data_IF_838959005758
#
_entry.id   IF_838959005758
#
_cell.length_a   1.000
_cell.length_b   1.000
_cell.length_c   1.000
_cell.angle_alpha   90.00
_cell.angle_beta   90.00
_cell.angle_gamma   90.00
#
_symmetry.space_group_name_H-M   'P 1'
#
loop_
_entity.id
_entity.type
_entity.pdbx_description
1 polymer ?
#
# COMPACT_ATOMS: atom_id res chain seq x y z
N UNK A 1 22.00 -48.10 -11.03
CA UNK A 1 21.75 -46.58 -10.30
C UNK A 1 20.02 -46.20 -10.83
N UNK A 2 19.17 -46.32 -10.17
CA UNK A 2 17.91 -46.27 -10.84
C UNK A 2 16.63 -46.62 -9.70
N UNK A 3 17.13 -45.74 -8.66
CA UNK A 3 15.97 -46.18 -6.98
C UNK A 3 15.94 -44.31 -6.72
N UNK A 4 16.70 -43.50 -7.30
CA UNK A 4 16.41 -42.30 -6.59
C UNK A 4 15.34 -41.24 -7.35
N UNK A 5 15.23 -41.57 -8.61
CA UNK A 5 13.98 -40.80 -9.48
C UNK A 5 12.48 -41.03 -8.93
N UNK A 6 12.56 -42.46 -8.90
CA UNK A 6 11.38 -43.17 -8.54
C UNK A 6 10.45 -42.52 -7.59
N UNK A 7 10.72 -42.49 -6.30
CA UNK A 7 10.34 -42.01 -5.14
C UNK A 7 10.43 -40.23 -5.36
N UNK A 8 10.86 -39.53 -5.80
CA UNK A 8 10.45 -37.99 -5.78
C UNK A 8 9.48 -37.91 -6.92
N UNK A 9 9.18 -38.78 -8.24
CA UNK A 9 7.89 -38.29 -8.99
C UNK A 9 6.78 -38.87 -8.15
N UNK A 10 6.95 -39.75 -6.85
CA UNK A 10 5.57 -40.41 -6.91
C UNK A 10 5.03 -39.83 -5.59
N UNK A 11 6.07 -38.97 -5.07
CA UNK A 11 5.46 -38.21 -4.03
C UNK A 11 4.89 -36.99 -3.99
N UNK A 12 5.45 -36.18 -5.20
CA UNK A 12 4.76 -34.65 -6.02
C UNK A 12 3.26 -35.26 -6.41
N UNK A 13 3.01 -36.16 -7.10
CA UNK A 13 1.91 -36.88 -7.59
C UNK A 13 0.60 -37.18 -6.84
N UNK A 14 0.89 -37.49 -5.56
CA UNK A 14 -0.32 -37.98 -5.12
C UNK A 14 -0.87 -37.10 -3.88
N UNK A 15 0.35 -36.16 -3.10
CA UNK A 15 -0.08 -34.56 -2.66
C UNK A 15 -0.60 -33.70 -3.31
N UNK A 16 0.06 -33.58 -4.43
CA UNK A 16 -0.49 -32.00 -5.45
C UNK A 16 -1.63 -32.73 -6.13
N UNK A 17 -1.94 -33.63 -6.10
CA UNK A 17 -3.90 -34.16 -6.94
C UNK A 17 -4.64 -33.88 -5.52
N UNK A 18 -4.25 -34.59 -3.96
CA UNK A 18 -5.43 -34.17 -3.32
C UNK A 18 -5.28 -32.82 -2.42
N UNK A 19 -4.36 -32.38 -3.02
CA UNK A 19 -4.26 -30.69 -2.41
C UNK A 19 -5.05 -30.44 -3.73
N UNK A 20 -5.26 -30.68 -4.99
CA UNK A 20 -5.81 -30.14 -6.26
C UNK A 20 -7.09 -30.49 -5.91
N UNK A 21 -7.76 -31.73 -5.45
CA UNK A 21 -8.99 -31.92 -5.18
C UNK A 21 -9.87 -31.44 -4.36
N UNK A 22 -8.81 -31.10 -3.06
CA UNK A 22 -9.36 -30.28 -2.34
C UNK A 22 -9.48 -28.75 -2.43
N UNK A 23 -8.90 -28.12 -3.29
CA UNK A 23 -8.77 -26.81 -3.60
C UNK A 23 -10.51 -26.98 -4.89
N UNK A 24 -10.49 -28.05 -5.61
CA UNK A 24 -12.05 -28.19 -6.64
C UNK A 24 -13.19 -28.78 -5.18
N UNK A 25 -12.90 -28.98 -4.47
CA UNK A 25 -13.84 -28.82 -3.72
C UNK A 25 -14.05 -27.98 -2.13
N UNK A 26 -12.96 -26.64 -2.14
CA UNK A 26 -13.09 -26.07 -1.45
C UNK A 26 -13.39 -24.34 -1.83
N UNK A 27 -14.67 -24.15 -2.22
CA UNK A 27 -15.65 -22.90 -2.85
C UNK A 27 -14.91 -21.67 -1.86
N UNK A 28 -15.03 -22.03 -0.54
CA UNK A 28 -14.87 -20.63 0.24
C UNK A 28 -13.37 -19.73 -0.22
N UNK A 29 -12.43 -20.14 0.03
CA UNK A 29 -10.97 -19.76 -0.08
C UNK A 29 -10.80 -18.88 -1.82
N UNK A 30 -11.12 -19.27 -2.69
CA UNK A 30 -10.90 -19.04 -4.02
C UNK A 30 -12.15 -17.73 -4.15
N UNK A 31 -13.16 -17.88 -3.61
CA UNK A 31 -14.19 -16.99 -3.75
C UNK A 31 -13.86 -15.66 -2.89
N UNK A 32 -13.14 -15.60 -1.60
CA UNK A 32 -12.99 -14.90 -0.88
C UNK A 32 -11.52 -13.83 -1.48
N UNK A 33 -10.69 -14.92 -2.27
CA UNK A 33 -9.88 -14.27 -2.45
C UNK A 33 -10.27 -13.37 -4.04
N UNK A 34 -10.76 -13.76 -4.80
CA UNK A 34 -11.74 -13.24 -5.77
C UNK A 34 -12.62 -12.01 -5.52
N UNK A 35 -12.99 -11.98 -3.98
CA UNK A 35 -13.77 -10.51 -3.01
C UNK A 35 -12.80 -9.86 -2.85
N UNK A 36 -11.41 -10.19 -2.33
CA UNK A 36 -10.86 -9.58 -1.69
C UNK A 36 -10.11 -8.26 -3.01
N UNK A 37 -9.55 -9.25 -4.23
CA UNK A 37 -8.71 -8.23 -5.37
C UNK A 37 -10.24 -8.13 -5.83
N UNK A 38 -11.22 -7.92 -6.21
CA UNK A 38 -12.12 -6.98 -6.59
C UNK A 38 -12.59 -5.85 -5.44
N UNK A 39 -12.24 -6.10 -4.50
CA UNK A 39 -12.35 -4.75 -3.31
C UNK A 39 -11.14 -4.16 -3.35
N UNK A 40 -9.76 -4.67 -3.29
CA UNK A 40 -8.52 -3.74 -3.57
C UNK A 40 -8.50 -2.88 -4.71
N UNK A 41 -8.80 -3.77 -5.66
CA UNK A 41 -9.06 -3.14 -7.49
C UNK A 41 -9.99 -1.51 -6.94
N UNK A 42 -10.83 -2.03 -6.22
CA UNK A 42 -11.69 -0.86 -6.32
C UNK A 42 -11.21 0.22 -5.88
N UNK A 43 -10.66 -0.10 -4.52
CA UNK A 43 -10.03 1.00 -3.78
C UNK A 43 -8.73 1.83 -4.41
N UNK A 44 -7.95 1.09 -4.88
CA UNK A 44 -6.53 1.21 -6.04
C UNK A 44 -7.47 2.99 -7.34
N UNK A 45 -8.52 2.57 -7.82
CA UNK A 45 -9.32 3.18 -8.37
C UNK A 45 -9.76 4.76 -7.97
N UNK A 46 -10.38 4.20 -6.44
CA UNK A 46 -10.68 5.30 -5.26
C UNK A 46 -9.52 6.33 -4.75
N UNK A 47 -7.67 5.54 -4.67
CA UNK A 47 -6.44 6.43 -4.78
C UNK A 47 -6.15 7.33 -5.54
N UNK A 48 -6.56 6.33 -6.90
CA UNK A 48 -6.40 7.64 -7.82
C UNK A 48 -7.13 8.50 -7.97
N UNK A 49 -8.40 8.67 -7.77
CA UNK A 49 -9.03 9.66 -8.22
C UNK A 49 -8.35 10.77 -6.97
N UNK A 50 -8.17 10.22 -5.73
CA UNK A 50 -7.81 10.96 -4.62
C UNK A 50 -6.07 11.61 -5.29
N UNK A 51 -5.38 10.95 -5.73
CA UNK A 51 -4.07 11.72 -6.17
C UNK A 51 -4.45 12.27 -7.09
N UNK A 52 -5.31 12.26 -7.80
CA UNK A 52 -5.73 13.33 -9.03
C UNK A 52 -6.03 14.74 -8.38
N UNK A 53 -7.02 14.72 -7.28
CA UNK A 53 -7.64 15.75 -6.60
C UNK A 53 -6.09 16.40 -5.71
N UNK A 54 -5.57 15.80 -5.20
CA UNK A 54 -4.52 16.58 -4.88
C UNK A 54 -3.47 16.86 -5.41
N UNK A 55 -3.34 16.72 -6.77
CA UNK A 55 -2.54 17.23 -7.81
C UNK A 55 -2.79 18.47 -8.48
N UNK A 56 -4.61 18.61 -8.42
CA UNK A 56 -5.47 19.88 -8.69
C UNK A 56 -5.05 20.95 -8.09
N UNK A 57 -5.12 20.44 -6.80
CA UNK A 57 -5.01 21.02 -5.55
C UNK A 57 -3.65 21.79 -5.15
N UNK A 58 -2.46 20.90 -5.31
CA UNK A 58 -1.22 21.52 -5.39
C UNK A 58 -0.99 22.94 -6.27
N UNK A 59 -1.59 22.46 -7.57
CA UNK A 59 -1.52 23.16 -8.65
C UNK A 59 -2.14 24.69 -8.82
N UNK A 60 -3.18 24.69 -7.93
CA UNK A 60 -3.62 25.83 -7.06
C UNK A 60 -3.19 26.73 -6.30
N UNK A 61 -2.49 26.09 -4.92
CA UNK A 61 -1.83 26.66 -4.44
C UNK A 61 -0.55 27.23 -4.35
N UNK A 62 0.28 26.71 -5.95
CA UNK A 62 1.75 27.27 -6.11
C UNK A 62 0.97 28.20 -7.36
N UNK A 63 -0.06 28.43 -7.86
CA UNK A 63 -0.27 29.23 -8.84
C UNK A 63 -0.89 30.70 -7.53
N UNK A 64 -1.06 29.79 -6.17
CA UNK A 64 -1.38 31.15 -5.45
C UNK A 64 -0.21 31.88 -4.75
N UNK A 65 0.65 30.61 -4.58
CA UNK A 65 2.26 31.00 -4.04
C UNK A 65 3.01 32.33 -5.05
N UNK A 66 2.81 32.19 -6.64
CA UNK A 66 3.44 33.07 -7.36
C UNK A 66 2.51 34.28 -7.36
N UNK A 67 1.39 34.57 -7.45
CA UNK A 67 0.43 35.33 -7.46
C UNK A 67 0.89 36.11 -6.25
N UNK A 68 0.99 35.99 -5.13
CA UNK A 68 1.11 36.76 -3.66
C UNK A 68 2.71 37.12 -3.83
N UNK A 69 3.43 36.55 -4.27
CA UNK A 69 4.97 36.83 -4.46
C UNK A 69 4.98 38.15 -5.29
N UNK A 70 4.59 37.70 -6.37
CA UNK A 70 4.29 39.02 -7.22
C UNK A 70 3.65 40.12 -6.82
N UNK A 71 2.67 40.34 -6.00
CA UNK A 71 2.16 41.29 -5.27
C UNK A 71 2.63 41.79 -4.30
N UNK A 72 4.24 41.21 -3.84
CA UNK A 72 4.97 41.41 -2.89
C UNK A 72 4.50 40.76 -1.25
N UNK A 73 3.43 40.24 -1.52
CA UNK A 73 2.88 39.49 -0.20
C UNK A 73 3.27 38.07 0.02
N UNK A 74 4.69 38.55 0.69
CA UNK A 74 4.95 37.69 1.39
C UNK A 74 4.76 36.35 2.49
N UNK A 75 4.03 36.87 3.52
CA UNK A 75 3.27 36.41 4.25
C UNK A 75 1.88 35.62 4.25
N UNK A 76 1.41 35.74 2.85
CA UNK A 76 0.32 34.78 2.15
C UNK A 76 1.10 33.63 1.48
N UNK A 77 2.17 34.08 1.00
CA UNK A 77 3.33 33.51 0.05
C UNK A 77 3.52 32.43 0.99
N UNK A 78 4.39 32.58 2.39
CA UNK A 78 4.56 31.71 3.24
C UNK A 78 3.49 30.53 3.73
N UNK A 79 2.26 31.10 4.07
CA UNK A 79 1.36 30.65 4.45
C UNK A 79 0.61 29.51 3.25
N UNK A 80 0.75 29.51 1.99
CA UNK A 80 0.73 28.82 1.13
C UNK A 80 1.51 27.85 0.90
N UNK A 81 2.69 28.58 0.89
CA UNK A 81 4.36 27.44 0.82
C UNK A 81 3.73 26.12 1.91
N UNK A 82 3.44 26.50 3.61
CA UNK A 82 3.07 25.57 4.34
C UNK A 82 2.08 24.48 3.84
N UNK A 83 0.83 24.95 3.65
CA UNK A 83 0.14 23.90 3.45
C UNK A 83 -0.03 23.23 1.89
N UNK A 84 1.37 23.82 0.59
CA UNK A 84 1.50 23.40 -0.36
C UNK A 84 2.20 21.51 0.19
N UNK A 85 3.12 22.45 1.22
CA UNK A 85 3.91 21.24 1.33
C UNK A 85 3.43 19.84 2.37
N UNK A 86 2.53 20.38 3.29
CA UNK A 86 1.39 19.37 3.76
C UNK A 86 1.21 18.68 2.98
N UNK A 87 -0.05 19.44 1.80
CA UNK A 87 -0.86 18.16 0.88
C UNK A 87 0.22 17.57 0.35
N UNK A 88 1.63 17.61 -0.06
CA UNK A 88 2.24 16.81 -0.52
C UNK A 88 2.72 15.51 0.07
N UNK A 89 2.78 15.89 1.29
CA UNK A 89 2.78 14.77 2.37
C UNK A 89 1.78 13.77 2.20
N UNK A 90 0.80 14.30 2.28
CA UNK A 90 -0.63 13.76 2.07
C UNK A 90 -0.68 12.79 0.54
N UNK A 91 -0.01 13.73 -0.53
CA UNK A 91 -0.10 13.17 -1.96
C UNK A 91 1.37 11.98 -2.02
N UNK A 92 2.38 11.73 -1.11
CA UNK A 92 3.16 10.78 -0.83
C UNK A 92 2.39 9.67 -0.55
N UNK A 93 2.00 9.74 0.86
CA UNK A 93 1.46 8.79 1.62
C UNK A 93 0.19 7.96 0.28
N UNK A 94 -0.72 8.80 0.13
CA UNK A 94 -1.80 8.09 -1.37
C UNK A 94 -1.38 7.13 -2.19
N UNK A 95 -0.27 7.57 -2.90
CA UNK A 95 0.74 7.15 -3.88
C UNK A 95 1.08 6.06 -3.57
N UNK A 96 1.64 6.20 -2.32
CA UNK A 96 2.51 5.05 -1.86
C UNK A 96 1.43 3.90 -1.64
N UNK A 97 -0.01 4.28 -0.58
CA UNK A 97 -0.61 2.96 -0.07
C UNK A 97 -1.34 2.43 -1.36
N UNK A 98 -1.68 3.18 -3.14
CA UNK A 98 -1.90 2.54 -3.79
C UNK A 98 -0.61 1.96 -4.31
N UNK A 99 0.36 2.12 -4.77
CA UNK A 99 1.64 1.59 -5.05
C UNK A 99 1.68 0.26 -4.50
N UNK A 100 1.18 0.01 -3.18
CA UNK A 100 1.53 -1.27 -1.83
C UNK A 100 0.50 -2.48 -2.16
N UNK A 101 -1.00 -1.23 -2.73
CA UNK A 101 -2.05 -2.31 -2.80
C UNK A 101 -2.18 -2.76 -4.79
N UNK A 102 -1.72 -2.06 -5.29
CA UNK A 102 -1.49 -2.56 -6.80
C UNK A 102 -0.42 -4.20 -6.43
N UNK A 103 0.84 -4.02 -6.20
CA UNK A 103 1.70 -5.41 -5.76
C UNK A 103 0.57 -6.26 -4.67
N UNK A 104 -0.22 -5.72 -3.55
CA UNK A 104 -0.60 -6.74 -3.51
C UNK A 104 -1.74 -7.35 -4.69
N UNK A 105 -2.55 -6.76 -5.61
CA UNK A 105 -3.54 -7.06 -6.52
C UNK A 105 -3.07 -8.50 -7.26
N UNK A 106 -1.22 -7.68 -7.53
CA UNK A 106 -0.75 -8.67 -8.49
C UNK A 106 -0.14 -10.34 -7.63
N UNK A 107 0.01 -10.06 -6.65
CA UNK A 107 0.14 -11.29 -5.83
C UNK A 107 -0.69 -11.92 -5.44
N UNK A 108 -2.38 -11.38 -5.44
CA UNK A 108 -3.49 -12.21 -5.18
C UNK A 108 -3.83 -12.81 -6.86
N UNK A 109 -3.31 -12.33 -7.37
CA UNK A 109 -3.33 -12.90 -9.07
C UNK A 109 -2.82 -14.50 -9.41
N UNK A 110 -1.68 -14.25 -8.81
CA UNK A 110 -0.97 -15.19 -8.87
C UNK A 110 -1.04 -16.82 -7.74
N UNK A 111 -1.68 -16.99 -7.45
CA UNK A 111 -2.71 -17.59 -6.14
C UNK A 111 -3.50 -18.74 -7.57
N UNK A 112 -2.27 -19.63 -7.52
CA UNK A 112 -2.90 -21.01 -8.27
C UNK A 112 -3.01 -22.09 -7.52
N UNK A 113 -2.77 -22.96 -6.06
CA UNK A 113 -2.71 -24.08 -5.66
C UNK A 113 -2.75 -23.49 -3.82
N UNK A 114 -3.23 -24.35 -2.89
CA UNK A 114 -3.72 -24.72 -1.99
C UNK A 114 -2.24 -24.21 -0.93
N UNK A 115 -0.99 -24.33 -1.76
CA UNK A 115 0.15 -24.41 -0.96
C UNK A 115 0.62 -22.71 -1.33
N UNK A 116 -0.02 -22.64 -2.37
CA UNK A 116 0.58 -20.96 -2.32
C UNK A 116 -0.61 -19.99 -1.79
N UNK A 117 -1.42 -20.21 -1.25
CA UNK A 117 -2.58 -19.21 -0.75
C UNK A 117 -2.37 -18.79 0.56
N UNK A 118 -1.04 -19.99 1.49
CA UNK A 118 -0.55 -19.41 2.78
C UNK A 118 0.31 -18.56 2.95
N UNK A 119 1.64 -18.76 1.82
CA UNK A 119 2.82 -18.13 1.43
C UNK A 119 2.30 -17.31 0.99
N UNK A 120 1.39 -16.80 0.49
CA UNK A 120 1.41 -15.59 -0.19
C UNK A 120 0.39 -14.72 0.56
N UNK A 121 -0.72 -15.39 1.18
CA UNK A 121 -1.94 -14.83 1.63
C UNK A 121 -1.26 -13.78 3.52
N UNK A 122 -0.31 -14.50 4.28
CA UNK A 122 -0.32 -13.79 5.20
C UNK A 122 1.10 -12.77 4.93
N UNK A 123 1.59 -12.69 4.37
CA UNK A 123 2.83 -11.51 3.80
C UNK A 123 1.30 -10.13 3.59
N UNK A 124 0.43 -10.27 2.43
CA UNK A 124 -0.37 -9.83 1.70
C UNK A 124 -1.23 -8.98 2.95
N UNK A 125 -2.08 -9.90 4.01
CA UNK A 125 -2.80 -9.46 5.33
C UNK A 125 -2.26 -8.26 5.79
N UNK A 126 -0.82 -8.47 6.41
CA UNK A 126 0.51 -7.82 6.65
C UNK A 126 0.48 -6.46 6.22
N UNK A 127 0.50 -6.28 4.59
CA UNK A 127 0.54 -5.10 3.67
C UNK A 127 -0.25 -4.43 3.41
N UNK A 128 -1.93 -5.02 3.58
CA UNK A 128 -3.22 -4.59 3.79
C UNK A 128 -3.32 -3.52 5.19
N UNK A 129 -2.82 -4.24 6.29
CA UNK A 129 -3.03 -3.72 7.69
C UNK A 129 -2.38 -2.41 7.27
N UNK A 130 -1.02 -2.67 7.31
CA UNK A 130 -0.47 -1.23 7.33
C UNK A 130 -0.47 -0.48 6.44
N UNK A 131 -0.64 -0.35 5.24
CA UNK A 131 -1.52 0.27 4.20
C UNK A 131 -2.86 1.12 5.27
N UNK A 132 -3.57 0.37 5.69
CA UNK A 132 -5.09 0.87 6.19
C UNK A 132 -4.43 1.65 7.50
N UNK A 133 -3.12 1.59 8.13
CA UNK A 133 -2.57 2.24 9.23
C UNK A 133 -2.43 3.85 8.85
N UNK A 134 -1.43 3.63 7.93
CA UNK A 134 -1.24 4.78 7.30
C UNK A 134 -2.17 5.95 6.28
N UNK A 135 -3.47 5.78 6.27
CA UNK A 135 -4.39 5.95 5.94
C UNK A 135 -4.83 6.86 6.58
N UNK A 136 -5.38 6.11 8.32
CA UNK A 136 -6.66 6.50 9.10
C UNK A 136 -6.54 7.64 9.25
N UNK A 137 -5.37 9.08 9.29
CA UNK A 137 -6.25 10.49 9.19
C UNK A 137 -6.56 10.98 7.96
N UNK A 138 -5.87 10.60 6.79
CA UNK A 138 -6.28 11.33 5.30
C UNK A 138 -7.66 10.14 4.70
N UNK A 139 -7.96 9.18 5.02
CA UNK A 139 -8.67 8.49 4.09
C UNK A 139 -9.52 7.49 4.79
N UNK A 140 -10.07 7.95 6.33
CA UNK A 140 -10.84 6.94 7.10
C UNK A 140 -12.09 5.92 6.62
N UNK A 141 -12.07 6.35 5.46
CA UNK A 141 -13.75 5.31 4.33
C UNK A 141 -12.60 4.05 4.06
N UNK A 142 -11.59 5.01 3.52
CA UNK A 142 -10.74 3.87 2.45
C UNK A 142 -9.74 2.62 3.45
N UNK A 143 -9.74 3.23 4.61
CA UNK A 143 -9.22 2.44 5.65
C UNK A 143 -9.88 1.23 6.59
N UNK A 144 -11.30 1.79 6.55
CA UNK A 144 -12.21 0.77 7.02
C UNK A 144 -12.17 0.08 6.08
N UNK A 145 -12.62 0.30 4.10
CA UNK A 145 -12.38 -0.98 3.74
C UNK A 145 -11.24 -1.93 3.79
N UNK A 146 -10.37 -1.38 3.86
CA UNK A 146 -9.19 -2.64 3.96
C UNK A 146 -8.87 -3.00 5.25
N UNK A 147 -9.30 -2.77 6.41
CA UNK A 147 -9.98 -3.61 7.38
C UNK A 147 -11.08 -4.47 7.59
N UNK A 148 -11.86 -4.37 6.56
CA UNK A 148 -12.28 -5.59 6.20
C UNK A 148 -12.27 -6.60 4.97
N UNK A 149 -11.18 -5.84 4.25
CA UNK A 149 -10.36 -6.81 3.60
C UNK A 149 -9.43 -7.57 4.03
N UNK A 150 -9.07 -6.97 4.99
CA UNK A 150 -8.01 -7.63 5.93
C UNK A 150 -8.39 -8.55 6.71
N UNK A 151 -9.73 -8.46 7.44
CA UNK A 151 -10.58 -9.51 7.91
C UNK A 151 -10.60 -11.32 7.25
N UNK A 152 -11.28 -10.41 6.08
CA UNK A 152 -11.91 -11.69 5.01
C UNK A 152 -10.31 -12.20 4.68
N UNK A 153 -9.42 -11.49 4.26
CA UNK A 153 -7.96 -12.40 4.10
C UNK A 153 -7.50 -13.70 5.13
N UNK A 154 -7.94 -12.55 6.59
CA UNK A 154 -7.46 -13.55 7.83
C UNK A 154 -8.71 -14.51 8.09
N UNK A 155 -9.58 -14.40 7.61
CA UNK A 155 -10.54 -15.74 7.90
C UNK A 155 -10.04 -16.42 6.74
N UNK A 156 -9.85 -16.35 5.82
CA UNK A 156 -9.73 -17.17 4.07
C UNK A 156 -8.04 -17.53 4.96
N UNK A 157 -6.83 -17.42 5.23
CA UNK A 157 -5.50 -17.28 5.96
C UNK A 157 -5.98 -19.18 7.15
N UNK A 158 -6.81 -18.57 8.10
CA UNK A 158 -7.29 -19.50 8.57
C UNK A 158 -7.74 -20.82 8.27
N UNK A 159 -8.65 -20.57 7.48
CA UNK A 159 -9.34 -21.38 6.72
C UNK A 159 -8.55 -22.55 6.56
N UNK A 160 -7.57 -21.97 5.37
CA UNK A 160 -6.17 -22.32 4.13
C UNK A 160 -5.38 -23.02 5.74
N UNK A 161 -5.20 -22.54 6.80
CA UNK A 161 -4.00 -23.12 7.05
C UNK A 161 -4.49 -24.42 8.18
N UNK A 162 -5.17 -24.18 8.87
CA UNK A 162 -6.21 -25.73 9.36
C UNK A 162 -6.20 -26.97 8.37
N UNK A 163 -6.48 -26.58 6.89
CA UNK A 163 -6.17 -27.69 5.80
C UNK A 163 -4.73 -28.37 5.05
N UNK A 164 -3.79 -27.20 5.33
CA UNK A 164 -2.17 -27.49 5.07
C UNK A 164 -1.26 -27.31 6.00
N UNK A 165 -1.70 -27.90 7.34
CA UNK A 165 -0.54 -28.09 8.06
C UNK A 165 0.08 -27.25 8.47
N UNK A 166 0.41 -26.07 7.59
CA UNK A 166 1.51 -25.34 7.20
C UNK A 166 2.27 -24.27 8.64
N UNK A 167 3.11 -24.30 8.95
CA UNK A 167 4.03 -23.40 10.13
C UNK A 167 3.96 -22.01 9.27
N UNK A 168 3.25 -20.84 10.11
CA UNK A 168 3.09 -20.14 9.80
C UNK A 168 4.43 -18.91 10.26
N UNK A 169 5.24 -18.19 8.98
CA UNK A 169 6.64 -17.43 9.49
C UNK A 169 5.83 -16.20 9.57
N UNK A 170 5.63 -15.54 10.71
CA UNK A 170 4.96 -13.91 10.43
C UNK A 170 6.27 -12.85 10.75
N UNK A 171 7.90 -13.71 11.03
CA UNK A 171 8.59 -12.82 11.04
C UNK A 171 8.84 -12.84 9.68
N UNK A 172 9.24 -13.36 8.56
CA UNK A 172 9.46 -13.28 7.05
C UNK A 172 8.25 -12.47 6.67
N UNK A 173 6.92 -12.55 6.83
CA UNK A 173 5.70 -11.93 6.61
C UNK A 173 6.01 -10.32 6.74
N UNK A 174 5.98 -10.17 8.17
CA UNK A 174 6.41 -8.58 8.39
C UNK A 174 7.91 -7.73 7.72
N UNK A 175 8.63 -8.65 7.48
CA UNK A 175 9.89 -7.92 7.08
C UNK A 175 9.64 -7.56 5.23
N UNK A 176 8.86 -8.51 4.68
CA UNK A 176 8.30 -8.94 3.12
C UNK A 176 7.28 -7.21 3.40
N UNK A 177 7.12 -7.33 4.18
CA UNK A 177 5.39 -6.38 4.34
C UNK A 177 6.29 -4.92 4.44
N UNK A 178 6.80 -4.94 4.98
CA UNK A 178 8.36 -3.86 5.00
C UNK A 178 8.69 -3.43 4.02
N UNK A 179 9.17 -3.96 3.68
CA UNK A 179 9.55 -4.32 1.72
C UNK A 179 9.22 -3.34 1.01
N UNK A 180 8.03 -3.98 0.89
CA UNK A 180 6.81 -3.50 0.09
C UNK A 180 6.41 -1.67 0.31
N UNK A 181 6.15 -1.60 1.59
CA UNK A 181 6.13 -0.61 1.69
C UNK A 181 7.48 0.53 1.66
N UNK A 182 8.37 0.06 1.78
CA UNK A 182 9.49 0.85 1.94
C UNK A 182 9.91 1.06 0.14
N UNK A 183 9.72 0.49 -0.61
CA UNK A 183 9.88 0.39 -1.97
C UNK A 183 8.51 1.13 -2.40
N UNK A 184 7.61 1.03 -2.06
CA UNK A 184 5.94 1.78 -2.36
C UNK A 184 6.50 3.34 -2.00
N UNK A 185 7.23 3.39 -0.78
CA UNK A 185 7.19 5.12 -0.30
C UNK A 185 8.14 5.59 -0.94
N UNK A 186 9.30 4.65 -1.66
CA UNK A 186 10.26 5.34 -2.50
C UNK A 186 10.01 6.05 -3.83
N UNK A 187 9.41 4.96 -4.28
CA UNK A 187 8.41 5.46 -5.70
C UNK A 187 7.76 6.58 -5.36
N UNK A 188 6.88 6.51 -4.83
CA UNK A 188 5.93 7.79 -4.18
C UNK A 188 6.71 8.96 -4.47
N UNK A 189 7.95 8.79 -3.40
CA UNK A 189 8.93 10.41 -3.28
C UNK A 189 9.30 10.78 -4.73
N UNK A 190 9.61 9.60 -5.68
CA UNK A 190 10.55 9.89 -6.97
C UNK A 190 9.26 10.20 -7.38
N UNK A 191 7.80 10.06 -8.24
CA UNK A 191 6.71 10.62 -9.05
C UNK A 191 6.30 11.91 -7.99
N UNK A 192 6.48 12.11 -6.64
CA UNK A 192 6.09 13.70 -6.41
C UNK A 192 7.45 14.40 -6.95
N UNK A 193 8.57 14.29 -6.45
CA UNK A 193 9.58 15.28 -6.93
C UNK A 193 9.28 15.81 -8.52
N UNK A 194 8.96 14.51 -9.42
CA UNK A 194 8.95 14.55 -10.70
C UNK A 194 7.81 15.30 -11.16
N UNK A 195 6.59 15.39 -10.44
CA UNK A 195 5.03 16.14 -10.84
C UNK A 195 5.33 17.12 -10.49
N UNK A 196 5.96 17.75 -9.25
CA UNK A 196 5.29 19.15 -8.67
C UNK A 196 6.46 20.36 -8.63
N UNK A 197 6.49 21.31 -9.33
CA UNK A 197 7.43 22.11 -9.35
C UNK A 197 8.13 22.70 -8.02
N UNK A 198 9.41 23.16 -8.03
CA UNK A 198 10.35 23.17 -6.54
C UNK A 198 9.43 24.92 -6.17
N UNK A 199 9.07 24.88 -5.10
CA UNK A 199 8.86 26.09 -4.44
C UNK A 199 9.69 26.69 -4.72
N UNK A 200 9.36 28.24 -4.82
CA UNK A 200 10.48 29.12 -5.19
C UNK A 200 10.63 29.44 -3.50
N UNK A 201 11.91 29.82 -2.98
CA UNK A 201 12.50 30.31 -2.09
C UNK A 201 11.90 31.03 -1.33
N UNK A 202 10.67 31.11 -0.52
CA UNK A 202 10.18 31.71 0.33
C UNK A 202 11.23 31.91 1.90
N UNK A 203 11.77 33.61 1.93
CA UNK A 203 12.31 33.75 2.97
C UNK A 203 11.83 33.31 4.21
N UNK A 204 11.97 32.23 4.76
CA UNK A 204 11.52 31.94 6.16
C UNK A 204 11.78 32.68 7.34
N UNK A 205 11.08 33.40 7.42
CA UNK A 205 11.44 34.07 8.69
C UNK A 205 12.16 33.49 9.88
N UNK A 206 13.64 33.94 10.19
CA UNK A 206 14.17 33.62 10.73
C UNK A 206 14.22 34.50 12.27
N UNK A 207 13.31 33.46 13.55
CA UNK A 207 13.30 34.17 14.55
C UNK A 207 14.56 34.32 14.94
N UNK A 208 15.62 35.44 14.49
CA UNK A 208 16.80 35.14 15.78
C UNK A 208 17.15 36.81 15.81
N UNK A 209 17.01 37.48 17.48
CA UNK A 209 17.48 38.24 17.92
C UNK A 209 16.72 39.57 17.69
N UNK A 210 15.69 39.54 19.65
CA UNK A 210 15.06 40.85 19.92
C UNK A 210 14.60 40.20 21.28
N UNK A 211 16.13 40.51 22.03
CA UNK A 211 15.61 40.39 23.56
C UNK A 211 17.17 40.34 24.71
N UNK A 212 18.47 41.19 24.28
CA UNK A 212 19.47 41.06 25.53
C UNK A 212 20.01 42.21 25.06
N UNK A 213 19.43 43.17 25.42
CA UNK A 213 19.51 44.61 25.72
C UNK A 213 18.73 45.74 26.42
N UNK A 214 18.66 45.36 27.27
CA UNK A 214 18.76 46.89 28.32
C UNK A 214 18.85 46.45 29.83
#
# INVERSE_FOLDING_TARGET
MSGFSKNWQKKEDKSSRELRNLMRNSPPVKLHIDRASREISALIARLDNAEARIKSRDGEMFRKIVASLQKGDKDHAAMYANELTEMRKVGMTVVGAKLALEQVSLRLGTITDLGDVVSTLLPTVTVVKRVGQGLVSIMPKAQGELNEISSLLSSTLVEAGTIGGTSLNFQAANSEAEQVLEEAASVASERMAAQFPEVPAVPQRTEEEEGLAV
#
